data_IF_164136626337
#
_entry.id   IF_164136626337
#
_cell.length_a   1.000
_cell.length_b   1.000
_cell.length_c   1.000
_cell.angle_alpha   90.00
_cell.angle_beta   90.00
_cell.angle_gamma   90.00
#
_symmetry.space_group_name_H-M   'P 1'
#
loop_
_entity.id
_entity.type
_entity.pdbx_description
1 polymer ?
#
# COMPACT_ATOMS: atom_id res chain seq x y z
N UNK A 1 10.09 11.56 3.07
CA UNK A 1 10.83 10.99 3.61
C UNK A 1 11.12 9.70 3.29
N UNK A 2 12.21 9.57 3.46
CA UNK A 2 12.65 8.11 2.86
C UNK A 2 12.59 7.03 2.87
N UNK A 3 11.55 6.51 3.23
CA UNK A 3 11.20 5.28 4.39
C UNK A 3 10.95 4.18 3.45
N UNK A 4 10.76 3.98 1.97
CA UNK A 4 10.03 3.48 0.96
C UNK A 4 11.65 3.18 -0.39
N UNK A 5 12.56 2.68 0.07
CA UNK A 5 13.55 2.20 -0.56
C UNK A 5 13.84 1.04 -0.88
N UNK A 6 12.83 0.46 -1.06
CA UNK A 6 12.15 -1.27 -1.26
C UNK A 6 11.41 -1.12 -2.91
N UNK A 7 12.45 -1.49 -3.48
CA UNK A 7 12.42 -2.29 -4.99
C UNK A 7 11.20 -3.28 -5.53
N UNK A 8 10.94 -3.76 -4.09
CA UNK A 8 10.51 -5.13 -3.89
C UNK A 8 8.86 -4.86 -3.93
N UNK A 9 8.37 -3.45 -3.24
CA UNK A 9 6.92 -2.85 -2.82
C UNK A 9 6.77 -1.92 -4.04
N UNK A 10 5.44 -2.31 -4.74
CA UNK A 10 4.89 -2.12 -5.85
C UNK A 10 3.82 -1.56 -5.40
N UNK A 11 3.38 -0.07 -5.89
CA UNK A 11 1.75 0.33 -6.20
C UNK A 11 1.62 -0.27 -7.54
N UNK A 12 0.15 -0.24 -7.54
CA UNK A 12 -1.06 -0.48 -8.78
C UNK A 12 -1.87 0.23 -8.19
N UNK A 13 -2.45 1.19 -9.51
CA UNK A 13 -3.51 2.84 -9.33
C UNK A 13 -4.64 1.34 -9.93
N UNK A 14 -6.00 1.19 -9.51
CA UNK A 14 -7.04 1.14 -10.02
C UNK A 14 -8.19 1.67 -9.95
N UNK A 15 -8.63 2.37 -10.88
CA UNK A 15 -9.50 3.65 -10.61
C UNK A 15 -9.19 4.51 -9.41
N UNK A 16 -9.72 4.02 -8.28
CA UNK A 16 -10.05 5.09 -7.00
C UNK A 16 -9.56 4.13 -6.10
N UNK A 17 -8.44 3.20 -6.04
CA UNK A 17 -8.05 2.42 -5.71
C UNK A 17 -6.55 2.34 -5.80
N UNK A 18 -5.72 2.17 -4.41
CA UNK A 18 -3.87 1.88 -4.76
C UNK A 18 -4.01 0.34 -3.60
N UNK A 19 -3.72 -0.45 -4.98
CA UNK A 19 -3.10 -1.51 -4.23
C UNK A 19 -1.65 -1.52 -4.01
N UNK A 20 -1.19 -2.07 -2.79
CA UNK A 20 0.47 -1.76 -2.15
C UNK A 20 0.61 -3.16 -2.51
N UNK A 21 1.72 -3.75 -3.18
CA UNK A 21 1.75 -5.61 -3.10
C UNK A 21 3.51 -5.80 -3.20
N UNK A 22 3.94 -6.29 -3.01
CA UNK A 22 5.45 -7.29 -3.10
C UNK A 22 5.00 -8.25 -4.23
N UNK A 23 6.56 -8.54 -5.00
CA UNK A 23 6.86 -10.09 -5.47
C UNK A 23 7.78 -10.36 -5.05
N UNK A 24 7.80 -11.78 -4.21
CA UNK A 24 8.45 -12.73 -3.63
C UNK A 24 8.56 -13.64 -4.58
N UNK A 25 10.07 -14.54 -4.33
CA UNK A 25 10.19 -15.90 -5.21
C UNK A 25 8.84 -16.96 -4.61
N UNK A 26 7.93 -16.96 -3.64
CA UNK A 26 7.03 -17.76 -3.20
C UNK A 26 5.94 -17.28 -3.76
N UNK A 27 5.50 -15.43 -4.33
CA UNK A 27 3.99 -15.34 -5.29
C UNK A 27 4.22 -13.99 -4.59
N UNK A 28 2.90 -13.59 -4.97
CA UNK A 28 2.52 -11.78 -4.75
C UNK A 28 1.93 -11.68 -3.88
N UNK A 29 2.56 -11.14 -2.26
CA UNK A 29 1.70 -10.66 -1.26
C UNK A 29 0.89 -9.27 -1.60
N UNK A 30 -0.24 -8.66 -1.53
CA UNK A 30 -0.98 -8.09 -1.04
C UNK A 30 -0.76 -7.35 0.15
N UNK A 31 -0.36 -6.27 0.51
CA UNK A 31 -0.21 -5.89 1.72
C UNK A 31 -0.87 -4.67 1.52
N UNK A 32 -1.44 -3.83 1.24
CA UNK A 32 -2.71 -2.99 1.26
C UNK A 32 -3.46 -2.32 0.43
N UNK A 33 -4.61 -2.81 0.69
CA UNK A 33 -5.93 -1.72 -0.82
C UNK A 33 -6.37 -0.53 -0.14
N UNK A 34 -5.90 0.67 -0.45
CA UNK A 34 -6.16 1.96 -0.20
C UNK A 34 -7.23 2.55 -1.10
N UNK A 35 -8.22 2.95 -0.66
CA UNK A 35 -8.93 3.90 -1.45
C UNK A 35 -8.93 4.97 -1.31
N UNK A 36 -8.22 5.85 -2.49
CA UNK A 36 -7.90 7.15 -2.97
C UNK A 36 -8.62 8.62 -2.63
N UNK A 37 -10.28 7.74 -2.71
CA UNK A 37 -10.89 9.26 -1.45
C UNK A 37 -11.23 9.25 -0.28
N UNK A 38 -10.53 8.07 0.60
CA UNK A 38 -10.10 7.86 2.02
C UNK A 38 -8.67 8.27 1.90
N UNK A 39 -7.59 9.06 1.81
CA UNK A 39 -6.74 9.24 2.11
C UNK A 39 -6.28 9.30 3.65
N UNK A 40 -6.32 8.09 3.88
CA UNK A 40 -6.17 7.84 5.35
C UNK A 40 -4.98 8.37 6.03
N UNK A 41 -5.47 9.49 6.86
CA UNK A 41 -3.55 9.80 7.46
C UNK A 41 -3.14 8.76 8.55
N UNK A 42 -2.04 9.23 8.78
CA UNK A 42 -1.54 8.49 9.51
C UNK A 42 -2.12 8.41 10.70
N UNK A 43 -2.88 9.15 11.33
CA UNK A 43 -3.58 9.74 12.49
C UNK A 43 -4.98 8.90 12.43
N UNK A 44 -5.99 8.39 11.36
CA UNK A 44 -7.26 8.15 11.25
C UNK A 44 -7.13 6.36 11.60
N UNK A 45 -6.13 6.01 12.11
CA UNK A 45 -5.90 4.87 12.25
C UNK A 45 -5.94 4.82 13.73
N UNK A 46 -7.27 4.69 14.43
CA UNK A 46 -7.48 4.86 16.31
C UNK A 46 -7.49 3.33 16.50
N UNK A 47 -5.54 3.10 17.21
CA UNK A 47 -5.32 1.88 17.69
C UNK A 47 -6.72 1.65 19.04
N UNK A 48 -7.51 0.97 19.18
CA UNK A 48 -8.60 0.98 20.13
C UNK A 48 -7.90 -0.29 20.80
#
# INVERSE_FOLDING_TARGET
MPELNNDQVRELSLYSYRIIYEIREQGIFVLAVVHKRRDLKAGDINRV
#
